data_IF_495377590056
#
_entry.id   IF_495377590056
#
_cell.length_a   1.000
_cell.length_b   1.000
_cell.length_c   1.000
_cell.angle_alpha   90.00
_cell.angle_beta   90.00
_cell.angle_gamma   90.00
#
_symmetry.space_group_name_H-M   'P 1'
#
loop_
_entity.id
_entity.type
_entity.pdbx_description
1 polymer ?
#
# COMPACT_ATOMS: atom_id res chain seq x y z
N UNK A 1 3.64 -2.94 -19.89
CA UNK A 1 2.79 -3.44 -18.69
C UNK A 1 1.96 -4.61 -18.69
N UNK A 2 2.53 -5.59 -19.05
CA UNK A 2 1.48 -6.87 -19.55
C UNK A 2 1.28 -7.67 -18.15
N UNK A 3 -0.28 -7.70 -17.38
CA UNK A 3 -0.57 -8.45 -16.50
C UNK A 3 -1.44 -9.81 -17.20
N UNK A 4 -0.43 -10.86 -16.20
CA UNK A 4 -1.20 -12.30 -16.25
C UNK A 4 -2.17 -12.17 -15.32
N UNK A 5 -3.58 -12.09 -15.94
CA UNK A 5 -4.98 -12.41 -15.43
C UNK A 5 -5.57 -13.34 -16.02
N UNK A 6 -6.27 -14.19 -15.66
CA UNK A 6 -6.98 -15.49 -16.62
C UNK A 6 -7.97 -14.01 -17.39
N UNK A 7 -7.98 -14.52 -18.59
CA UNK A 7 -8.51 -13.51 -19.88
C UNK A 7 -10.03 -13.41 -19.36
N UNK A 8 -11.05 -14.27 -18.88
CA UNK A 8 -12.24 -14.12 -18.82
C UNK A 8 -12.53 -13.62 -16.82
N UNK A 9 -11.42 -13.67 -16.08
CA UNK A 9 -11.86 -13.18 -14.68
C UNK A 9 -12.53 -13.99 -14.19
N UNK A 10 -13.02 -15.18 -14.02
CA UNK A 10 -13.89 -15.55 -13.22
C UNK A 10 -13.02 -16.98 -11.78
N UNK A 11 -11.33 -16.49 -12.67
CA UNK A 11 -10.91 -17.01 -11.35
C UNK A 11 -9.28 -16.69 -11.52
N UNK A 12 -8.54 -16.87 -10.21
CA UNK A 12 -7.29 -16.16 -11.05
C UNK A 12 -6.44 -17.10 -11.68
N UNK A 13 -5.55 -16.63 -12.18
CA UNK A 13 -4.22 -17.68 -13.40
C UNK A 13 -3.40 -18.54 -12.51
N UNK A 14 -3.14 -17.62 -11.09
CA UNK A 14 -2.04 -19.12 -10.91
C UNK A 14 -2.89 -18.96 -8.99
N UNK A 15 -2.24 -20.18 -8.42
CA UNK A 15 -2.52 -20.21 -7.02
C UNK A 15 -1.36 -20.77 -6.41
N UNK A 16 -0.58 -20.21 -4.84
CA UNK A 16 0.22 -21.10 -4.58
C UNK A 16 -0.13 -22.11 -3.44
N UNK A 17 0.82 -23.67 -3.94
CA UNK A 17 0.43 -24.87 -3.35
C UNK A 17 0.60 -24.63 -1.68
N UNK A 18 1.44 -24.57 -1.37
CA UNK A 18 1.85 -24.11 0.31
C UNK A 18 2.60 -23.27 1.05
N UNK A 19 1.69 -22.20 0.48
CA UNK A 19 1.94 -20.59 1.30
C UNK A 19 2.35 -20.73 2.67
N UNK A 20 3.57 -20.30 3.16
CA UNK A 20 3.69 -20.62 4.89
C UNK A 20 3.15 -19.41 6.10
N UNK A 21 2.51 -18.43 5.09
CA UNK A 21 2.04 -17.23 6.09
C UNK A 21 0.97 -16.53 5.22
N UNK A 22 0.16 -15.40 6.13
CA UNK A 22 -0.93 -14.68 5.65
C UNK A 22 -0.18 -13.45 4.49
N UNK A 23 1.23 -13.17 4.73
CA UNK A 23 1.67 -12.34 3.56
C UNK A 23 2.05 -12.89 2.18
N UNK A 24 2.91 -14.24 2.84
CA UNK A 24 3.30 -15.06 1.36
C UNK A 24 1.92 -15.70 0.43
N UNK A 25 0.47 -16.03 1.21
CA UNK A 25 -0.25 -16.34 0.66
C UNK A 25 -1.09 -14.95 -0.01
N UNK A 26 -0.78 -13.79 0.46
CA UNK A 26 -1.08 -12.95 -0.14
C UNK A 26 -0.49 -11.78 -1.51
N UNK A 27 0.95 -12.85 -1.42
CA UNK A 27 1.59 -11.96 -2.61
C UNK A 27 1.82 -13.01 -3.28
N UNK A 28 1.94 -12.57 -4.65
CA UNK A 28 2.90 -13.48 -5.47
C UNK A 28 3.74 -13.03 -6.76
N UNK A 29 4.75 -13.52 -6.67
CA UNK A 29 5.86 -13.21 -7.59
C UNK A 29 6.28 -14.43 -8.56
N UNK A 30 6.26 -13.43 -10.13
CA UNK A 30 6.79 -14.36 -11.20
C UNK A 30 7.88 -15.52 -11.03
N UNK A 31 8.90 -15.07 -9.97
CA UNK A 31 9.38 -16.34 -9.53
C UNK A 31 9.02 -17.13 -8.73
N UNK A 32 7.80 -17.47 -7.96
CA UNK A 32 7.14 -18.42 -7.32
C UNK A 32 7.01 -19.27 -8.87
N UNK A 33 6.14 -18.33 -9.45
CA UNK A 33 5.50 -19.26 -10.64
C UNK A 33 6.92 -20.32 -11.65
N UNK A 34 7.75 -19.19 -11.81
CA UNK A 34 9.27 -19.82 -12.51
C UNK A 34 10.06 -21.15 -11.59
N UNK A 35 9.62 -20.86 -10.10
CA UNK A 35 10.18 -22.14 -9.51
C UNK A 35 9.34 -23.03 -9.13
N UNK A 36 7.98 -23.12 -9.80
CA UNK A 36 7.49 -24.04 -9.63
C UNK A 36 6.50 -24.11 -8.10
N UNK A 37 6.87 -23.07 -7.35
CA UNK A 37 6.23 -23.06 -6.19
C UNK A 37 4.28 -22.39 -6.41
N UNK A 38 4.39 -21.61 -7.00
CA UNK A 38 2.97 -21.20 -7.63
C UNK A 38 2.93 -22.28 -9.11
N UNK A 39 1.48 -22.41 -9.25
CA UNK A 39 1.34 -23.26 -10.20
C UNK A 39 -0.36 -22.74 -11.07
N UNK A 40 -0.32 -22.92 -11.95
CA UNK A 40 -1.33 -22.47 -13.38
C UNK A 40 -2.80 -23.20 -12.78
N UNK A 41 -4.07 -22.33 -11.82
CA UNK A 41 -4.88 -22.65 -11.85
C UNK A 41 -5.82 -23.69 -12.80
N UNK A 42 -5.87 -23.49 -14.09
CA UNK A 42 -6.48 -24.24 -15.60
C UNK A 42 -5.79 -25.58 -15.65
N UNK A 43 -5.04 -25.95 -15.05
CA UNK A 43 -4.13 -26.97 -14.95
C UNK A 43 -4.14 -28.07 -13.28
N UNK A 44 -5.01 -27.53 -12.56
CA UNK A 44 -5.31 -28.26 -11.30
C UNK A 44 -6.44 -28.77 -11.79
N UNK A 45 -6.62 -30.06 -11.05
CA UNK A 45 -8.18 -30.38 -10.74
C UNK A 45 -8.86 -29.70 -9.36
N UNK A 46 -10.48 -30.21 -9.77
CA UNK A 46 -11.08 -29.43 -8.40
C UNK A 46 -10.66 -29.60 -7.04
N UNK A 47 -10.09 -31.32 -6.59
CA UNK A 47 -10.01 -31.44 -5.29
C UNK A 47 -8.22 -31.07 -5.08
N UNK A 48 -7.99 -30.61 -5.99
CA UNK A 48 -6.45 -29.79 -6.02
C UNK A 48 -6.47 -28.58 -5.38
N UNK A 49 -7.06 -27.37 -6.05
CA UNK A 49 -8.38 -26.51 -6.23
C UNK A 49 -8.48 -26.48 -4.52
N UNK A 50 -9.53 -27.22 -3.87
CA UNK A 50 -9.92 -27.63 -2.56
C UNK A 50 -9.25 -27.58 -1.35
N UNK A 51 -8.44 -28.44 -1.77
CA UNK A 51 -7.18 -28.87 -1.24
C UNK A 51 -6.03 -27.24 -0.41
N UNK A 52 -5.68 -26.90 -1.68
CA UNK A 52 -4.69 -25.38 -1.70
C UNK A 52 -5.83 -24.10 -1.03
N UNK A 53 -6.64 -24.11 -1.32
CA UNK A 53 -7.87 -22.74 -0.68
C UNK A 53 -7.79 -23.29 1.05
N UNK A 54 -7.59 -24.77 0.99
CA UNK A 54 -7.74 -25.08 2.77
C UNK A 54 -7.03 -24.19 3.51
N UNK A 55 -5.78 -24.35 3.09
CA UNK A 55 -4.37 -23.73 3.58
C UNK A 55 -4.55 -22.06 3.44
N UNK A 56 -4.90 -21.57 2.65
CA UNK A 56 -5.80 -20.27 2.59
C UNK A 56 -6.54 -19.64 3.38
N UNK A 57 -7.62 -20.43 3.35
CA UNK A 57 -8.38 -20.22 4.42
C UNK A 57 -7.54 -20.23 6.20
N UNK A 58 -6.88 -21.32 6.31
CA UNK A 58 -6.07 -21.23 7.65
C UNK A 58 -5.93 -19.69 7.82
N UNK A 59 -4.78 -19.09 7.12
CA UNK A 59 -5.03 -17.70 6.80
C UNK A 59 -5.50 -16.45 7.22
N UNK A 60 -6.57 -16.64 7.26
CA UNK A 60 -7.71 -15.49 6.33
C UNK A 60 -7.34 -14.75 5.23
N UNK A 61 -6.60 -15.63 4.12
CA UNK A 61 -5.76 -15.11 2.79
C UNK A 61 -6.75 -15.58 1.92
N UNK A 62 -6.96 -14.86 0.59
CA UNK A 62 -7.59 -14.80 -1.00
C UNK A 62 -6.35 -15.06 -2.12
N UNK A 63 -6.19 -16.03 -2.64
CA UNK A 63 -5.58 -16.13 -3.71
C UNK A 63 -5.54 -14.87 -4.54
N UNK A 64 -4.03 -13.93 -4.56
CA UNK A 64 -4.55 -12.46 -5.51
C UNK A 64 -4.52 -13.05 -6.72
N UNK A 65 -4.89 -12.25 -7.64
CA UNK A 65 -5.72 -12.13 -8.88
C UNK A 65 -4.24 -11.91 -10.25
N UNK A 66 -3.28 -11.24 -9.27
CA UNK A 66 -2.32 -10.88 -10.26
C UNK A 66 -1.24 -11.24 -10.31
N UNK A 67 0.05 -11.75 -10.82
CA UNK A 67 1.88 -11.63 -10.43
C UNK A 67 1.92 -10.15 -9.94
N UNK A 68 2.38 -9.98 -9.22
CA UNK A 68 3.32 -8.56 -8.45
C UNK A 68 4.39 -8.66 -9.15
N UNK A 69 5.47 -7.40 -9.48
CA UNK A 69 6.48 -7.45 -9.92
C UNK A 69 7.02 -6.11 -9.30
N UNK A 70 8.31 -6.64 -9.03
CA UNK A 70 9.23 -5.30 -8.21
C UNK A 70 9.16 -3.97 -9.06
N UNK A 71 9.15 -2.60 -8.54
CA UNK A 71 9.63 -1.91 -9.00
C UNK A 71 10.75 -1.81 -9.52
N UNK A 72 10.80 -1.26 -10.42
CA UNK A 72 12.11 -0.64 -11.00
C UNK A 72 12.36 0.88 -11.50
N UNK A 73 14.17 1.73 -11.65
CA UNK A 73 13.91 2.53 -11.92
C UNK A 73 13.19 3.21 -10.28
N UNK A 74 13.33 4.88 -11.06
CA UNK A 74 12.77 6.03 -10.27
C UNK A 74 11.90 5.66 -9.18
N UNK A 75 10.84 5.33 -10.00
CA UNK A 75 9.57 4.95 -9.03
C UNK A 75 9.45 3.69 -8.06
N UNK A 76 10.88 3.12 -7.81
CA UNK A 76 10.96 2.06 -6.79
C UNK A 76 11.73 2.22 -5.87
N UNK A 77 12.58 4.01 -5.69
CA UNK A 77 12.89 4.24 -4.65
C UNK A 77 11.92 4.88 -3.59
N UNK A 78 10.41 5.02 -3.82
CA UNK A 78 9.33 5.11 -3.02
C UNK A 78 8.74 3.46 -2.40
N UNK A 79 8.97 3.42 -0.95
CA UNK A 79 8.70 2.14 -0.55
C UNK A 79 7.00 3.16 0.58
N UNK A 80 6.31 2.00 0.30
CA UNK A 80 5.15 2.48 0.81
C UNK A 80 4.86 1.60 2.15
N UNK A 81 3.91 1.21 3.63
CA UNK A 81 3.74 0.76 4.46
C UNK A 81 1.78 1.60 4.53
N UNK A 82 0.80 0.20 4.22
CA UNK A 82 -0.73 0.82 4.60
C UNK A 82 -1.03 -0.39 5.72
N UNK A 83 -1.88 -0.19 6.74
CA UNK A 83 -2.80 -0.76 7.58
C UNK A 83 -4.27 -0.07 7.36
N UNK A 84 -4.90 -1.12 7.39
CA UNK A 84 -6.71 -0.76 7.49
C UNK A 84 -7.08 -0.83 8.94
N UNK A 85 -7.90 -0.02 9.85
CA UNK A 85 -8.00 0.11 11.00
C UNK A 85 -9.61 0.45 10.93
N UNK A 86 -10.55 0.06 11.68
CA UNK A 86 -11.93 0.88 12.03
C UNK A 86 -12.29 1.71 11.10
N UNK A 87 -12.40 0.84 9.86
CA UNK A 87 -12.91 1.67 8.61
C UNK A 87 -12.14 2.53 7.66
N UNK A 88 -10.61 2.65 8.16
CA UNK A 88 -10.04 4.31 8.14
C UNK A 88 -8.30 3.15 7.28
N UNK A 89 -8.10 3.43 6.07
CA UNK A 89 -6.72 3.06 5.13
C UNK A 89 -5.47 4.06 5.90
N UNK A 90 -4.58 3.91 6.63
CA UNK A 90 -3.39 4.42 7.28
C UNK A 90 -2.40 4.11 6.21
N UNK A 91 -1.80 5.03 5.15
CA UNK A 91 -0.81 4.82 4.17
C UNK A 91 0.45 6.00 4.34
N UNK A 92 1.56 4.88 4.69
CA UNK A 92 3.15 6.20 4.58
C UNK A 92 3.51 5.78 3.46
N UNK A 93 4.30 6.69 2.93
CA UNK A 93 5.57 6.50 2.45
C UNK A 93 6.33 7.21 2.80
N UNK A 94 7.71 6.36 2.19
CA UNK A 94 8.91 6.74 2.28
C UNK A 94 10.08 7.33 1.00
N UNK A 95 10.72 7.97 0.79
CA UNK A 95 11.34 8.62 0.05
C UNK A 95 12.72 9.41 0.30
N UNK A 96 13.82 8.97 -0.34
CA UNK A 96 14.94 10.71 -0.19
C UNK A 96 14.05 11.96 -0.44
N UNK A 97 14.95 12.67 0.02
CA UNK A 97 14.33 13.78 -0.62
C UNK A 97 15.10 14.53 -1.51
N UNK A 98 15.95 13.98 -2.03
CA UNK A 98 16.90 14.37 -3.11
C UNK A 98 17.51 13.11 -3.86
N UNK A 99 16.33 12.57 -4.64
CA UNK A 99 17.03 10.96 -5.48
C UNK A 99 18.02 11.26 -6.19
N UNK A 100 17.72 12.66 -6.91
CA UNK A 100 19.08 12.89 -8.56
C UNK A 100 18.21 12.22 -9.89
N UNK A 101 17.20 12.12 -9.64
CA UNK A 101 16.57 11.58 -10.52
C UNK A 101 15.67 12.57 -11.59
N UNK A 102 15.80 12.54 -13.17
CA UNK A 102 15.23 13.87 -13.89
C UNK A 102 13.53 14.11 -13.88
N UNK A 103 13.20 13.05 -13.68
CA UNK A 103 11.84 12.43 -13.37
C UNK A 103 11.04 12.87 -11.97
N UNK A 104 11.78 13.03 -10.77
CA UNK A 104 11.44 12.90 -9.21
C UNK A 104 10.91 14.63 -9.16
N UNK A 105 10.28 15.16 -8.25
CA UNK A 105 10.80 16.15 -7.61
C UNK A 105 11.86 16.39 -6.64
N UNK A 106 12.56 16.78 -6.57
CA UNK A 106 13.94 17.69 -5.32
C UNK A 106 13.00 18.19 -4.74
N UNK A 107 13.49 17.33 -3.10
CA UNK A 107 12.80 18.26 -2.32
C UNK A 107 14.28 18.56 -1.70
N UNK A 108 15.15 19.84 -2.38
CA UNK A 108 16.16 20.44 -2.04
C UNK A 108 15.63 22.10 -1.42
N UNK A 109 14.93 22.56 -1.28
CA UNK A 109 14.51 23.96 -0.71
C UNK A 109 13.21 23.09 0.24
N UNK A 110 13.27 22.75 1.67
CA UNK A 110 12.36 22.62 2.57
C UNK A 110 11.50 23.66 3.15
N UNK A 111 11.94 25.16 2.52
CA UNK A 111 11.40 26.50 2.95
C UNK A 111 10.16 26.62 2.03
N UNK A 112 10.07 25.52 0.90
CA UNK A 112 9.50 25.88 -0.36
C UNK A 112 8.08 24.94 -0.25
N UNK A 113 6.97 25.29 -0.68
CA UNK A 113 5.71 24.49 -0.90
C UNK A 113 5.55 23.99 -2.46
N UNK A 114 5.55 22.11 -2.09
CA UNK A 114 5.21 21.87 -3.07
C UNK A 114 4.22 21.38 -3.32
N UNK A 115 4.00 21.53 -5.24
CA UNK A 115 2.49 21.04 -5.48
C UNK A 115 2.30 19.05 -5.34
N UNK A 116 1.32 18.91 -4.82
CA UNK A 116 1.12 17.49 -5.20
C UNK A 116 -1.04 16.71 -5.29
N UNK A 117 -1.26 15.57 -5.83
CA UNK A 117 -2.33 15.55 -6.09
C UNK A 117 -2.23 13.78 -5.69
N UNK A 118 -3.70 13.73 -5.11
CA UNK A 118 -4.03 12.40 -4.88
C UNK A 118 -4.79 11.72 -5.33
N UNK A 119 -4.71 10.14 -5.95
CA UNK A 119 -5.85 10.09 -6.07
C UNK A 119 -5.94 8.23 -5.30
N UNK A 120 -7.24 8.24 -5.14
CA UNK A 120 -7.49 6.93 -4.79
C UNK A 120 -8.43 5.77 -5.62
N UNK A 121 -7.84 4.50 -5.30
CA UNK A 121 -8.86 3.22 -5.83
C UNK A 121 -9.08 2.80 -4.86
N UNK A 122 -10.74 2.30 -4.82
CA UNK A 122 -11.37 1.55 -3.88
C UNK A 122 -11.06 0.04 -4.51
N UNK A 123 -10.95 -0.42 -5.56
CA UNK A 123 -10.94 -1.47 -6.51
C UNK A 123 -12.67 -1.95 -6.36
N UNK A 124 -13.13 -1.28 -6.14
CA UNK A 124 -14.75 -1.45 -6.58
C UNK A 124 -15.30 -1.48 -7.84
N UNK A 125 -14.29 -1.07 -9.24
CA UNK A 125 -14.93 -0.77 -10.06
C UNK A 125 -14.06 -0.82 -11.46
N UNK A 126 -12.85 -1.25 -11.19
CA UNK A 126 -11.89 -1.30 -12.31
C UNK A 126 -10.69 0.05 -12.54
N UNK A 127 -10.58 0.68 -13.35
CA UNK A 127 -9.73 1.45 -13.72
C UNK A 127 -10.32 3.19 -13.60
N UNK A 128 -11.54 3.05 -12.69
CA UNK A 128 -11.76 4.37 -12.26
C UNK A 128 -11.08 4.66 -10.86
N UNK A 129 -11.30 6.28 -10.81
CA UNK A 129 -10.67 6.69 -9.86
C UNK A 129 -10.98 7.61 -9.09
N UNK A 130 -10.74 8.05 -7.63
CA UNK A 130 -10.97 9.16 -7.48
C UNK A 130 -10.12 9.95 -7.27
N UNK A 131 -10.34 11.28 -8.08
CA UNK A 131 -8.58 12.47 -8.03
C UNK A 131 -9.29 13.78 -6.64
N UNK A 132 -8.12 14.27 -6.20
CA UNK A 132 -8.07 15.67 -6.01
C UNK A 132 -9.24 16.39 -6.57
N UNK A 133 -9.83 16.85 -6.23
CA UNK A 133 -10.32 18.30 -6.91
C UNK A 133 -9.59 19.29 -7.12
N UNK A 134 -8.52 19.27 -6.80
CA UNK A 134 -7.53 20.72 -6.32
C UNK A 134 -6.22 20.09 -5.94
N UNK A 135 -5.12 20.61 -6.97
CA UNK A 135 -3.79 20.58 -6.43
C UNK A 135 -3.61 21.44 -4.79
N UNK A 136 -3.19 19.95 -4.10
CA UNK A 136 -2.66 20.30 -2.31
C UNK A 136 -1.30 20.53 -2.46
N UNK A 137 -0.92 20.79 -1.34
CA UNK A 137 0.26 21.62 -1.06
C UNK A 137 1.20 20.67 -0.09
N UNK A 138 2.83 20.39 -0.17
CA UNK A 138 3.48 19.64 0.73
C UNK A 138 4.44 20.79 1.51
N UNK A 139 4.42 21.07 2.67
CA UNK A 139 5.40 21.82 3.31
C UNK A 139 5.93 21.07 3.98
N UNK A 140 7.12 21.04 4.33
CA UNK A 140 8.33 20.90 5.33
C UNK A 140 8.15 21.69 6.55
N UNK A 141 8.29 20.86 7.60
CA UNK A 141 8.03 22.05 8.96
C UNK A 141 9.04 21.77 9.86
N UNK A 142 9.57 22.50 10.38
CA UNK A 142 11.31 22.53 11.25
C UNK A 142 10.28 21.78 12.65
N UNK A 143 11.13 20.64 12.60
CA UNK A 143 10.58 19.86 13.98
C UNK A 143 11.33 20.68 14.95
N UNK A 144 10.19 21.04 15.83
CA UNK A 144 10.58 21.98 17.04
C UNK A 144 10.97 21.11 18.01
N UNK A 145 11.89 21.51 18.26
CA UNK A 145 12.50 20.86 19.56
C UNK A 145 12.07 20.41 20.78
N UNK A 146 11.72 19.21 21.20
CA UNK A 146 10.88 18.03 22.23
C UNK A 146 10.32 18.94 23.38
N UNK A 147 9.37 19.04 23.37
CA UNK A 147 8.42 19.58 24.74
C UNK A 147 8.93 18.46 25.69
N UNK A 148 9.76 19.53 26.89
CA UNK A 148 9.69 18.35 27.83
C UNK A 148 8.85 18.47 28.92
N UNK A 149 8.19 17.12 29.06
CA UNK A 149 7.41 17.22 30.26
C UNK A 149 5.73 16.95 29.98
N UNK A 150 5.41 16.21 28.68
CA UNK A 150 4.05 15.77 28.49
C UNK A 150 4.25 14.50 27.56
N UNK A 151 3.63 13.65 28.51
CA UNK A 151 3.66 12.02 27.80
C UNK A 151 2.15 12.50 27.61
N UNK A 152 1.85 12.23 25.58
CA UNK A 152 1.20 12.01 25.49
C UNK A 152 0.17 10.54 25.52
N UNK A 153 -0.25 10.65 27.08
CA UNK A 153 -1.32 9.40 27.26
C UNK A 153 -2.58 9.72 26.19
N UNK A 154 -3.03 8.58 25.44
CA UNK A 154 -4.39 8.74 24.64
C UNK A 154 -5.42 8.33 25.23
N UNK A 155 -6.39 8.73 26.40
CA UNK A 155 -7.35 8.22 26.48
C UNK A 155 -8.33 8.31 25.56
N UNK A 156 -8.82 7.24 25.58
CA UNK A 156 -10.51 6.67 24.76
C UNK A 156 -10.90 7.62 23.45
N UNK A 157 -11.24 6.81 22.57
CA UNK A 157 -12.07 7.64 21.40
C UNK A 157 -13.58 8.01 22.18
N UNK A 158 -13.94 9.00 22.29
CA UNK A 158 -14.99 9.63 22.53
C UNK A 158 -15.59 10.83 21.13
N UNK A 159 -16.26 9.89 20.49
CA UNK A 159 -16.87 10.90 19.97
C UNK A 159 -16.26 12.29 19.17
N UNK A 160 -16.63 11.93 17.36
CA UNK A 160 -17.06 13.38 16.83
C UNK A 160 -16.25 14.83 16.94
N UNK A 161 -15.09 14.58 15.96
CA UNK A 161 -14.34 15.87 15.86
C UNK A 161 -12.94 15.18 15.12
N UNK A 162 -12.66 15.44 14.22
CA UNK A 162 -11.51 15.94 13.42
C UNK A 162 -10.15 16.11 14.70
N UNK A 163 -8.88 15.00 14.66
CA UNK A 163 -7.97 15.27 15.54
C UNK A 163 -6.51 14.92 14.75
N UNK A 164 -5.73 15.74 14.02
CA UNK A 164 -4.96 16.11 13.77
C UNK A 164 -3.51 15.92 14.48
N UNK A 165 -2.59 15.01 15.01
CA UNK A 165 -1.27 14.99 15.58
C UNK A 165 -0.63 13.89 15.94
N UNK A 166 0.34 13.51 15.27
CA UNK A 166 1.69 14.29 14.98
C UNK A 166 3.29 13.72 15.47
N UNK A 167 3.89 14.14 15.33
CA UNK A 167 5.45 14.02 15.83
C UNK A 167 6.67 12.82 14.84
N UNK A 168 7.54 13.59 14.13
CA UNK A 168 8.55 13.43 13.64
C UNK A 168 10.00 12.94 14.37
N UNK A 169 10.69 12.08 14.88
CA UNK A 169 12.10 12.31 15.45
C UNK A 169 13.17 11.64 13.84
N UNK A 170 13.78 12.64 13.68
CA UNK A 170 14.75 12.68 12.85
C UNK A 170 15.91 11.46 13.13
N UNK A 171 15.76 10.52 12.22
CA UNK A 171 17.30 9.97 11.51
C UNK A 171 16.80 8.93 10.32
N UNK A 172 16.93 9.38 9.31
CA UNK A 172 16.62 8.79 8.16
C UNK A 172 15.50 8.44 7.38
N UNK A 173 14.87 9.22 7.15
CA UNK A 173 13.30 8.89 6.03
C UNK A 173 12.21 10.12 6.39
N UNK A 174 11.88 10.81 5.40
CA UNK A 174 10.74 11.41 5.53
C UNK A 174 9.28 10.81 5.20
N UNK A 175 8.27 10.85 6.09
CA UNK A 175 6.85 10.54 5.76
C UNK A 175 5.72 11.17 5.27
N UNK A 176 5.00 11.00 4.25
CA UNK A 176 3.97 11.84 3.83
C UNK A 176 2.91 11.12 4.26
N UNK A 177 2.18 11.81 4.81
CA UNK A 177 0.58 11.48 5.69
C UNK A 177 -0.66 11.70 4.59
N UNK A 178 -1.42 10.47 4.20
CA UNK A 178 -2.61 10.76 3.59
C UNK A 178 -3.95 10.25 5.09
N UNK A 179 -4.90 10.94 4.73
CA UNK A 179 -6.29 10.54 5.65
C UNK A 179 -7.54 10.60 3.95
N UNK A 180 -7.56 9.60 3.54
CA UNK A 180 -9.19 9.09 2.65
C UNK A 180 -10.29 9.08 3.60
N UNK A 181 -11.71 9.97 3.74
CA UNK A 181 -12.88 9.47 4.08
C UNK A 181 -13.73 9.11 2.89
N UNK A 182 -13.77 8.01 3.18
CA UNK A 182 -14.75 7.23 2.36
C UNK A 182 -16.66 7.89 2.74
N UNK A 183 -17.49 8.43 2.14
CA UNK A 183 -18.38 9.09 2.41
C UNK A 183 -19.48 7.47 3.23
N UNK A 184 -19.88 6.87 3.49
CA UNK A 184 -20.78 6.17 3.89
C UNK A 184 -21.74 6.77 3.51
N UNK A 185 -22.61 5.66 2.38
CA UNK A 185 -23.97 6.20 2.29
C UNK A 185 -24.76 4.22 2.76
#
# INVERSE_FOLDING_TARGET
MWWYAKEDKTAPAYMETAPENYIDAMTLYQSEVDSGEAVTVADLTPDQIGQYWAVYDSFHAVVPERVLHAGEGSRADVLEAATWSNGVWTAEYQRKLVTGNADDVQFDDLSKSYLFATTIMDNAGGDNHDLSDTLETLQFVPAALPVSGGVLVWPEIAAVGLIVVGVLSLATGVVGFFVSRRRAS
#
